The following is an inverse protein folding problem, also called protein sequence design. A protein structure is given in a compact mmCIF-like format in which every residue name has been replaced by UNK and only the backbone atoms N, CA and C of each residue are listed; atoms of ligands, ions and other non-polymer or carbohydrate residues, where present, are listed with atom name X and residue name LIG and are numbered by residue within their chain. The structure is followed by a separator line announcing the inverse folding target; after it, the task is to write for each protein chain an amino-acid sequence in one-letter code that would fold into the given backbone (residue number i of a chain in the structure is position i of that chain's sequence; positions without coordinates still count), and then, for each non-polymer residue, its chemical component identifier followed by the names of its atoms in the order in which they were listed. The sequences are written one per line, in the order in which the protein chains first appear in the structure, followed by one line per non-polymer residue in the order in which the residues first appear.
data_IF_989854987853
#
_entry.id   IF_989854987853
#
_cell.length_a   1.000
_cell.length_b   1.000
_cell.length_c   1.000
_cell.angle_alpha   90.00
_cell.angle_beta   90.00
_cell.angle_gamma   90.00
#
_symmetry.space_group_name_H-M   'P 1'
#
loop_
_entity.id
_entity.type
_entity.pdbx_description
1 polymer ?
#
# COMPACT_ATOMS: atom_id res chain seq x y z
N UNK A 1 -44.81 4.31 -15.36
CA UNK A 1 -43.06 3.76 -14.87
C UNK A 1 -42.59 3.90 -16.06
N UNK A 2 -40.93 4.61 -16.44
CA UNK A 2 -40.29 5.17 -16.94
C UNK A 2 -39.86 4.02 -18.24
N UNK A 3 -40.47 2.58 -17.67
CA UNK A 3 -40.25 1.61 -18.45
C UNK A 3 -38.52 1.16 -19.42
N UNK A 4 -37.63 2.09 -18.83
CA UNK A 4 -36.23 1.91 -19.34
C UNK A 4 -35.66 0.63 -17.85
N UNK A 5 -35.96 0.04 -17.70
CA UNK A 5 -35.81 -1.14 -17.31
C UNK A 5 -35.21 -2.33 -18.15
N UNK A 6 -33.86 -2.53 -18.42
CA UNK A 6 -33.50 -3.53 -19.24
C UNK A 6 -32.44 -4.53 -17.94
N UNK A 7 -32.87 -5.49 -18.36
CA UNK A 7 -32.28 -6.73 -17.39
C UNK A 7 -30.71 -6.74 -17.52
N UNK A 8 -30.04 -7.73 -17.15
CA UNK A 8 -28.64 -7.37 -16.81
C UNK A 8 -28.00 -8.75 -18.19
N UNK A 9 -27.54 -8.50 -19.41
CA UNK A 9 -27.29 -9.09 -20.17
C UNK A 9 -26.47 -10.22 -19.87
N UNK A 10 -26.36 -12.07 -19.83
CA UNK A 10 -25.39 -12.65 -19.07
C UNK A 10 -24.13 -13.10 -20.11
N UNK A 11 -24.14 -11.94 -20.87
CA UNK A 11 -23.09 -11.91 -22.05
C UNK A 11 -22.39 -10.77 -21.88
N UNK A 12 -22.73 -9.92 -20.70
CA UNK A 12 -22.09 -8.74 -20.86
C UNK A 12 -21.66 -8.65 -19.27
N UNK A 13 -21.47 -9.43 -18.23
CA UNK A 13 -21.13 -9.21 -17.08
C UNK A 13 -20.68 -7.80 -16.77
N UNK A 14 -21.56 -7.17 -15.42
CA UNK A 14 -21.25 -6.07 -14.79
C UNK A 14 -19.88 -6.25 -14.30
N UNK A 15 -18.55 -5.29 -14.60
CA UNK A 15 -17.01 -5.13 -14.14
C UNK A 15 -17.04 -4.27 -13.29
N UNK A 16 -16.94 -4.63 -11.44
CA UNK A 16 -16.53 -3.57 -10.50
C UNK A 16 -15.07 -3.30 -9.98
N UNK A 17 -14.82 -2.37 -10.17
CA UNK A 17 -13.51 -1.17 -10.08
C UNK A 17 -13.65 -0.42 -10.20
N UNK A 18 -11.65 0.40 -10.29
CA UNK A 18 -11.30 1.51 -11.15
C UNK A 18 -11.63 1.04 -12.73
N UNK A 19 -11.44 1.76 -13.66
CA UNK A 19 -11.28 2.09 -14.77
C UNK A 19 -10.12 1.47 -15.08
N UNK A 20 -9.22 2.38 -14.63
CA UNK A 20 -7.84 1.90 -14.31
C UNK A 20 -7.43 1.31 -13.26
N UNK A 21 -7.29 -0.11 -13.18
CA UNK A 21 -6.94 -0.69 -11.62
C UNK A 21 -5.51 -0.57 -11.52
N UNK A 22 -5.71 0.02 -9.73
CA UNK A 22 -4.35 0.74 -9.27
C UNK A 22 -3.82 -0.42 -8.14
N UNK A 23 -2.58 -0.80 -8.94
CA UNK A 23 -1.62 -1.92 -8.32
C UNK A 23 -0.68 -1.45 -6.72
N UNK A 24 -1.00 -1.23 -5.99
CA UNK A 24 -0.28 -1.09 -4.99
C UNK A 24 -1.45 -0.88 -3.35
N UNK A 25 -0.97 -1.63 -2.22
CA UNK A 25 -1.20 -1.45 -1.31
C UNK A 25 -0.41 -0.05 -0.03
N UNK A 26 0.14 0.54 -1.18
CA UNK A 26 0.88 1.97 -0.25
C UNK A 26 -0.21 3.19 -0.20
N UNK A 27 -0.56 3.16 0.98
CA UNK A 27 -1.43 4.63 1.29
C UNK A 27 -1.95 5.76 0.42
N UNK A 28 -0.17 6.53 0.50
CA UNK A 28 0.11 7.97 -0.24
C UNK A 28 -0.14 7.68 -1.81
N UNK A 29 0.02 6.50 -2.07
CA UNK A 29 0.07 6.11 -3.72
C UNK A 29 -1.03 5.88 -4.43
N UNK A 30 -2.31 5.34 -3.15
CA UNK A 30 -3.77 5.10 -2.97
C UNK A 30 -4.58 6.56 -2.95
N UNK A 31 -3.52 7.23 -2.08
CA UNK A 31 -4.73 8.82 -2.22
C UNK A 31 -3.77 9.27 -3.34
N UNK A 32 -2.61 9.17 -3.76
CA UNK A 32 -2.26 10.49 -4.37
C UNK A 32 -2.28 10.41 -5.90
N UNK A 33 -2.72 9.04 -6.46
CA UNK A 33 -2.33 8.80 -8.04
C UNK A 33 -3.14 9.57 -8.71
N UNK A 34 -4.67 9.64 -8.07
CA UNK A 34 -5.46 11.19 -9.40
C UNK A 34 -4.91 12.17 -9.05
N UNK A 35 -4.40 12.39 -8.24
CA UNK A 35 -3.65 14.14 -8.69
C UNK A 35 -2.80 14.04 -9.16
N UNK A 36 -1.92 13.48 -9.11
CA UNK A 36 -0.93 12.75 -9.68
C UNK A 36 -1.06 13.27 -11.66
N UNK A 37 -1.50 11.91 -12.09
CA UNK A 37 -2.45 12.05 -13.07
C UNK A 37 -3.47 13.15 -13.78
N UNK A 38 -4.10 14.13 -12.74
CA UNK A 38 -4.83 15.34 -13.09
C UNK A 38 -3.03 16.12 -13.48
N UNK A 39 -2.35 16.19 -12.60
CA UNK A 39 -0.98 17.24 -13.24
C UNK A 39 -0.34 17.25 -14.32
N UNK A 40 -0.34 16.03 -14.20
CA UNK A 40 0.30 15.59 -15.71
C UNK A 40 -0.77 16.08 -16.66
N UNK A 41 -1.57 15.52 -16.85
CA UNK A 41 -3.15 15.88 -18.03
C UNK A 41 -2.82 17.56 -17.95
N UNK A 42 -2.71 18.43 -17.22
CA UNK A 42 -2.45 19.89 -16.62
C UNK A 42 -0.98 20.73 -17.37
N UNK A 43 0.08 19.75 -17.67
CA UNK A 43 1.52 19.85 -17.88
C UNK A 43 1.02 19.24 -19.53
N UNK A 44 0.84 18.69 -20.01
CA UNK A 44 0.26 18.18 -21.11
C UNK A 44 -0.30 19.26 -22.30
N UNK A 45 -1.29 19.86 -21.63
CA UNK A 45 -2.37 20.37 -22.16
C UNK A 45 -2.12 21.60 -22.97
N UNK A 46 -2.38 22.01 -23.60
CA UNK A 46 -1.66 23.64 -23.82
C UNK A 46 -3.03 24.30 -23.84
N UNK A 47 -2.12 25.93 -23.70
CA UNK A 47 -2.56 27.24 -23.28
C UNK A 47 -3.21 27.44 -21.19
N UNK A 48 -2.73 28.44 -20.99
CA UNK A 48 -3.14 28.25 -19.31
C UNK A 48 -4.42 28.24 -19.06
N UNK A 49 -5.85 29.08 -19.94
CA UNK A 49 -6.78 29.00 -19.25
C UNK A 49 -7.34 27.34 -19.41
N UNK A 50 -7.14 26.43 -20.53
CA UNK A 50 -7.07 25.11 -20.40
C UNK A 50 -6.65 24.52 -19.52
N UNK A 51 -5.15 24.58 -18.79
CA UNK A 51 -4.81 24.00 -17.24
C UNK A 51 -5.25 24.32 -15.98
N UNK A 52 -6.19 25.38 -15.89
CA UNK A 52 -6.91 26.09 -14.87
C UNK A 52 -8.16 25.26 -15.03
N UNK A 53 -8.85 25.13 -16.07
CA UNK A 53 -10.37 24.38 -16.10
C UNK A 53 -9.85 22.92 -16.15
N UNK A 54 -8.82 21.63 -16.11
CA UNK A 54 -8.85 20.56 -15.99
C UNK A 54 -9.50 20.32 -14.36
N UNK A 55 -9.15 20.79 -13.41
CA UNK A 55 -9.46 20.15 -12.17
C UNK A 55 -11.36 20.34 -12.10
N UNK A 56 -11.74 21.46 -12.37
CA UNK A 56 -13.05 21.88 -12.86
C UNK A 56 -13.75 21.33 -13.77
N UNK A 57 -13.44 21.09 -14.81
CA UNK A 57 -14.24 19.72 -15.96
C UNK A 57 -13.84 18.31 -15.73
N UNK A 58 -13.32 17.90 -15.07
CA UNK A 58 -13.15 16.51 -14.69
C UNK A 58 -12.44 15.87 -15.49
N UNK A 59 -11.73 14.61 -15.01
CA UNK A 59 -11.17 13.38 -15.99
C UNK A 59 -10.93 13.40 -17.72
N UNK A 60 -12.39 13.37 -17.81
CA UNK A 60 -12.76 13.14 -18.96
C UNK A 60 -12.48 14.24 -20.06
N UNK A 61 -12.18 15.48 -19.64
CA UNK A 61 -11.98 16.90 -20.83
C UNK A 61 -11.15 17.34 -21.21
N UNK A 62 -10.94 17.33 -22.04
CA UNK A 62 -9.68 18.05 -23.14
C UNK A 62 -10.26 19.58 -23.87
N UNK A 63 -9.48 20.18 -24.03
CA UNK A 63 -9.54 21.26 -25.24
C UNK A 63 -10.53 20.67 -26.53
N UNK A 64 -11.42 20.87 -26.87
CA UNK A 64 -12.22 20.61 -27.61
C UNK A 64 -13.01 19.10 -27.34
N UNK A 65 -13.38 18.91 -26.75
CA UNK A 65 -14.08 17.72 -26.12
C UNK A 65 -15.55 18.16 -25.31
N UNK A 66 -16.37 17.84 -25.32
CA UNK A 66 -17.55 17.92 -24.07
C UNK A 66 -17.32 17.46 -22.79
N UNK A 67 -17.77 18.60 -22.12
CA UNK A 67 -17.32 18.28 -20.32
C UNK A 67 -17.22 16.65 -19.76
N UNK A 68 -18.35 15.85 -20.18
CA UNK A 68 -17.85 14.32 -19.79
C UNK A 68 -17.03 13.96 -20.99
N UNK A 69 -16.37 14.40 -21.80
CA UNK A 69 -15.93 13.61 -22.24
C UNK A 69 -16.16 12.75 -23.93
N UNK A 70 -15.67 11.62 -24.44
CA UNK A 70 -16.31 10.83 -25.14
C UNK A 70 -16.54 9.35 -24.88
N UNK A 71 -17.84 8.77 -24.77
CA UNK A 71 -17.65 7.02 -24.78
C UNK A 71 -16.60 6.53 -24.89
N UNK A 72 -16.33 6.26 -26.22
CA UNK A 72 -15.01 5.56 -26.78
C UNK A 72 -13.86 6.09 -26.44
N UNK A 73 -13.79 7.22 -25.37
CA UNK A 73 -12.02 7.24 -24.53
C UNK A 73 -12.22 6.36 -23.56
N UNK A 74 -13.17 5.33 -23.01
CA UNK A 74 -13.33 4.43 -21.75
C UNK A 74 -12.82 3.33 -22.39
N UNK A 75 -11.55 2.77 -22.26
CA UNK A 75 -10.87 1.68 -22.34
C UNK A 75 -12.11 0.28 -21.97
N UNK A 76 -11.99 -0.72 -23.24
CA UNK A 76 -12.72 -1.20 -23.03
C UNK A 76 -12.42 -2.41 -22.52
N UNK A 77 -12.78 -3.65 -21.53
CA UNK A 77 -12.58 -4.10 -20.32
C UNK A 77 -12.24 -5.92 -21.11
N UNK A 78 -11.20 -6.34 -21.31
CA UNK A 78 -10.93 -7.77 -21.38
C UNK A 78 -11.21 -8.68 -20.64
N UNK A 79 -12.34 -10.06 -20.67
CA UNK A 79 -12.38 -10.73 -19.66
C UNK A 79 -11.42 -11.73 -20.25
N UNK A 80 -11.15 -12.83 -18.99
CA UNK A 80 -11.40 -12.38 -17.31
C UNK A 80 -10.59 -11.25 -16.86
N UNK A 81 -11.70 -10.63 -16.34
CA UNK A 81 -10.87 -9.46 -15.03
C UNK A 81 -9.93 -9.80 -14.11
N UNK A 82 -8.66 -9.63 -13.91
CA UNK A 82 -7.66 -10.01 -13.14
C UNK A 82 -7.59 -8.93 -12.15
N UNK A 83 -7.15 -9.76 -10.83
CA UNK A 83 -7.43 -8.72 -9.78
C UNK A 83 -5.99 -8.70 -9.21
N UNK A 84 -5.38 -7.77 -8.65
CA UNK A 84 -3.75 -7.74 -8.62
C UNK A 84 -3.82 -8.03 -7.10
N UNK A 85 -3.26 -8.91 -6.93
CA UNK A 85 -3.04 -9.76 -5.89
C UNK A 85 -1.21 -10.51 -6.02
N UNK A 86 -0.59 -9.66 -5.41
CA UNK A 86 0.77 -10.35 -5.24
C UNK A 86 1.45 -11.48 -4.17
N UNK A 87 1.78 -12.16 -5.01
CA UNK A 87 1.79 -13.63 -4.19
C UNK A 87 3.28 -13.06 -2.88
N UNK A 88 2.81 -13.43 -1.93
CA UNK A 88 3.32 -13.53 -0.39
C UNK A 88 3.21 -14.64 0.16
N UNK A 89 4.17 -15.36 1.03
CA UNK A 89 4.17 -16.56 2.01
C UNK A 89 2.90 -16.35 2.94
N UNK A 90 2.63 -17.50 3.63
CA UNK A 90 1.87 -17.81 4.48
C UNK A 90 2.05 -16.96 5.70
N UNK A 91 3.32 -17.01 6.20
CA UNK A 91 3.40 -16.61 7.37
C UNK A 91 4.13 -14.61 6.61
N UNK A 92 4.34 -14.35 5.99
CA UNK A 92 4.47 -13.06 5.84
C UNK A 92 2.93 -12.48 5.77
N UNK A 93 1.73 -13.37 5.67
CA UNK A 93 0.46 -12.82 5.65
C UNK A 93 -0.24 -12.58 7.40
N UNK A 94 0.44 -13.91 7.74
CA UNK A 94 0.01 -13.84 9.60
C UNK A 94 0.91 -12.99 10.41
N UNK A 95 2.31 -12.57 9.85
CA UNK A 95 2.99 -11.54 10.51
C UNK A 95 2.31 -9.92 10.26
N UNK A 96 2.01 -9.73 8.39
CA UNK A 96 0.93 -8.33 8.54
C UNK A 96 -0.11 -8.14 9.02
N UNK A 97 -0.98 -9.39 9.39
CA UNK A 97 -1.77 -9.23 10.54
C UNK A 97 -2.11 -9.05 11.72
N UNK A 98 -0.76 -9.74 12.19
CA UNK A 98 -0.28 -9.46 13.50
C UNK A 98 -0.31 -7.75 14.02
N UNK A 99 0.54 -7.31 12.94
CA UNK A 99 1.30 -6.08 13.12
C UNK A 99 0.42 -4.78 12.68
N UNK A 100 -0.76 -5.32 11.85
CA UNK A 100 -1.82 -4.54 11.60
C UNK A 100 -2.92 -4.53 12.89
N UNK A 101 -2.99 -5.78 13.82
CA UNK A 101 -4.01 -5.50 15.16
C UNK A 101 -2.60 -4.65 16.52
N UNK A 102 -1.34 -4.83 16.09
CA UNK A 102 -0.68 -4.04 16.68
C UNK A 102 -1.03 -2.56 16.87
N UNK A 103 -0.77 -2.20 15.50
CA UNK A 103 -0.98 -0.65 14.84
C UNK A 103 -2.18 -0.09 15.72
N UNK A 104 -3.32 -0.80 15.17
CA UNK A 104 -5.18 -1.05 15.85
C UNK A 104 -4.62 -0.20 17.79
N UNK A 105 -3.81 -1.40 17.92
CA UNK A 105 -4.38 -1.24 19.63
C UNK A 105 -3.27 0.22 20.16
N UNK A 106 -2.16 0.46 19.59
CA UNK A 106 -1.24 1.53 19.46
C UNK A 106 -1.86 2.49 18.92
N UNK A 107 -2.98 3.05 17.95
CA UNK A 107 -3.98 4.44 17.57
C UNK A 107 -5.08 3.64 18.55
N UNK A 108 -5.36 3.09 18.92
CA UNK A 108 -6.71 3.37 20.22
C UNK A 108 -5.73 3.55 21.50
N UNK A 109 -4.71 3.42 21.89
CA UNK A 109 -4.40 3.99 23.30
C UNK A 109 -3.69 5.50 23.15
N UNK A 110 -3.34 6.11 21.88
CA UNK A 110 -3.03 7.07 21.56
C UNK A 110 -4.80 8.20 21.59
N UNK A 111 -5.53 7.66 20.89
CA UNK A 111 -6.69 8.24 21.10
C UNK A 111 -7.36 8.47 22.47
N UNK A 112 -7.48 7.37 23.24
CA UNK A 112 -7.54 7.52 24.68
C UNK A 112 -6.76 8.24 25.28
N UNK A 113 -5.55 8.46 24.86
CA UNK A 113 -4.70 9.78 26.40
C UNK A 113 -4.40 10.95 25.07
N UNK A 114 -4.48 11.22 24.45
CA UNK A 114 -3.83 12.13 23.57
C UNK A 114 -4.09 13.75 23.86
N UNK A 115 -5.33 13.50 24.85
CA UNK A 115 -5.57 15.11 26.13
C UNK A 115 -3.97 15.51 27.20
N UNK A 116 -3.38 13.77 27.19
CA UNK A 116 -2.26 13.84 28.56
C UNK A 116 -0.95 14.14 27.55
N UNK A 117 -0.88 13.91 26.84
CA UNK A 117 0.62 13.86 25.75
C UNK A 117 0.57 15.85 25.42
N UNK A 118 1.63 15.63 24.84
CA UNK A 118 2.03 17.15 24.49
C UNK A 118 1.78 17.21 22.89
N UNK A 119 1.62 18.65 22.40
CA UNK A 119 1.38 18.10 20.60
C UNK A 119 2.42 17.39 19.43
N UNK A 120 3.96 18.05 20.03
CA UNK A 120 4.89 17.15 19.91
C UNK A 120 4.89 15.55 19.52
N UNK A 121 4.33 15.06 21.00
CA UNK A 121 4.70 14.25 20.95
C UNK A 121 3.21 12.91 20.18
N UNK A 122 1.95 13.76 20.19
CA UNK A 122 0.99 13.31 19.29
C UNK A 122 1.94 13.27 17.70
N UNK A 123 1.99 14.72 17.31
CA UNK A 123 2.17 14.61 16.03
C UNK A 123 3.50 13.51 15.66
N UNK A 124 4.31 13.00 16.29
CA UNK A 124 5.26 12.16 16.00
C UNK A 124 4.49 10.33 16.14
N UNK A 125 3.83 10.54 17.05
CA UNK A 125 3.13 9.08 16.98
C UNK A 125 1.79 9.29 15.70
N UNK A 126 1.20 9.98 14.99
CA UNK A 126 0.42 10.52 14.16
C UNK A 126 1.75 9.84 12.57
N UNK A 127 3.07 10.53 13.06
CA UNK A 127 3.88 10.25 11.99
C UNK A 127 4.42 8.55 11.59
N UNK A 128 4.08 8.39 12.88
CA UNK A 128 4.97 6.72 13.18
C UNK A 128 3.77 6.16 12.45
N UNK A 129 2.40 6.24 13.03
CA UNK A 129 1.21 5.34 12.52
C UNK A 129 1.69 5.85 10.85
N UNK A 130 1.05 6.38 9.93
CA UNK A 130 1.27 6.68 9.03
C UNK A 130 2.55 6.01 8.27
N UNK A 131 3.99 5.95 8.93
CA UNK A 131 5.22 5.13 8.44
C UNK A 131 4.62 3.62 8.28
N UNK A 132 3.57 3.42 9.74
CA UNK A 132 3.73 1.99 10.08
C UNK A 132 2.81 1.26 9.06
N UNK A 133 2.05 2.25 8.61
CA UNK A 133 0.95 1.20 7.43
C UNK A 133 1.53 1.38 6.39
N UNK A 134 2.01 2.40 6.21
CA UNK A 134 3.05 2.15 4.88
C UNK A 134 3.99 1.16 4.87
N UNK A 135 4.55 0.87 5.83
CA UNK A 135 5.46 -0.44 6.31
C UNK A 135 4.64 -1.76 5.62
N UNK A 136 3.53 -1.90 6.72
CA UNK A 136 2.52 -3.10 6.09
C UNK A 136 2.04 -2.87 4.43
N UNK A 137 1.56 -1.99 3.83
CA UNK A 137 1.77 -1.78 2.42
C UNK A 137 2.98 -2.45 2.08
N UNK A 138 4.15 -2.23 1.96
CA UNK A 138 5.33 -2.55 1.17
C UNK A 138 5.33 -3.88 1.68
N UNK A 139 5.21 -4.77 2.54
CA UNK A 139 5.39 -6.22 3.05
C UNK A 139 4.04 -7.07 2.44
N UNK A 140 2.52 -6.51 2.49
CA UNK A 140 2.05 -7.02 1.28
C UNK A 140 1.94 -7.08 -0.40
N UNK A 141 2.74 -6.47 -0.51
CA UNK A 141 3.37 -6.13 -2.01
C UNK A 141 4.55 -6.65 -2.42
N UNK A 142 5.15 -7.69 -1.54
CA UNK A 142 6.53 -7.83 -1.15
C UNK A 142 7.88 -7.41 -1.83
N UNK A 143 7.61 -5.76 -1.90
CA UNK A 143 9.03 -4.74 -2.24
C UNK A 143 10.28 -5.63 -1.65
N UNK A 144 11.32 -5.37 -2.50
CA UNK A 144 12.29 -5.24 -2.29
C UNK A 144 13.13 -4.59 -0.98
N UNK A 145 12.58 -3.63 -0.95
CA UNK A 145 12.90 -2.98 0.14
C UNK A 145 12.46 -2.95 1.61
N UNK A 146 11.02 -3.65 1.58
CA UNK A 146 9.91 -3.91 2.21
C UNK A 146 10.97 -4.01 3.81
N UNK A 147 12.10 -5.21 3.65
CA UNK A 147 12.37 -5.69 5.16
C UNK A 147 13.14 -4.03 5.35
N UNK A 148 13.32 -3.23 4.70
CA UNK A 148 14.78 -2.30 5.81
C UNK A 148 13.59 -1.25 6.00
N UNK A 149 12.81 -0.36 5.31
CA UNK A 149 11.55 0.09 6.15
C UNK A 149 10.44 -0.81 7.34
N UNK A 150 10.72 -2.06 7.23
CA UNK A 150 10.41 -2.94 8.53
C UNK A 150 10.88 -2.68 9.47
N UNK A 151 12.50 -3.09 9.26
CA UNK A 151 13.56 -2.90 10.49
C UNK A 151 13.70 -1.31 11.06
N UNK A 152 13.62 -0.08 10.40
CA UNK A 152 13.76 1.06 10.56
C UNK A 152 11.99 1.69 11.14
N UNK A 153 10.71 0.50 11.09
CA UNK A 153 9.38 0.83 11.53
C UNK A 153 10.02 0.26 13.04
N UNK A 154 10.32 -0.71 13.63
CA UNK A 154 10.57 -1.51 14.46
C UNK A 154 11.29 -0.85 15.46
N UNK A 155 12.50 -0.07 15.09
CA UNK A 155 13.42 1.10 15.75
C UNK A 155 12.79 2.46 16.24
N UNK A 156 11.72 2.94 15.32
CA UNK A 156 11.13 4.06 15.31
C UNK A 156 9.92 4.10 16.15
N UNK A 157 9.28 2.55 16.19
CA UNK A 157 8.56 2.46 17.35
C UNK A 157 8.91 1.81 18.41
N UNK A 158 9.81 1.43 18.66
CA UNK A 158 10.34 1.23 19.87
C UNK A 158 10.97 2.83 20.64
N UNK A 159 11.44 3.59 19.76
CA UNK A 159 11.99 4.34 20.03
C UNK A 159 11.52 5.56 20.54
N UNK A 160 9.67 5.80 19.74
CA UNK A 160 8.32 6.49 20.27
C UNK A 160 7.82 5.64 21.66
N UNK A 161 7.66 4.25 22.05
CA UNK A 161 7.13 4.05 22.66
C UNK A 161 7.98 4.58 23.77
N UNK A 162 9.14 4.14 23.98
CA UNK A 162 10.50 4.35 25.11
C UNK A 162 10.34 5.47 25.73
N UNK A 163 10.07 6.90 24.74
CA UNK A 163 9.73 8.42 24.89
C UNK A 163 8.45 8.63 25.45
N UNK A 164 7.28 7.75 25.25
CA UNK A 164 5.99 7.78 25.87
C UNK A 164 5.89 7.32 27.15
N UNK A 165 6.55 5.75 27.27
CA UNK A 165 6.65 5.07 28.58
C UNK A 165 6.93 5.77 29.63
N UNK A 166 7.70 7.01 29.71
CA UNK A 166 7.62 7.92 31.16
C UNK A 166 6.64 8.83 31.63
N UNK A 167 5.70 8.84 30.41
CA UNK A 167 4.83 9.75 30.67
C UNK A 167 3.29 8.94 30.89
N UNK A 168 3.35 7.40 30.47
CA UNK A 168 2.59 6.53 30.79
C UNK A 168 2.58 5.75 31.98
N UNK A 169 3.67 5.56 32.48
CA UNK A 169 3.93 4.89 33.75
C UNK A 169 3.86 6.01 35.11
N UNK A 170 2.45 5.64 35.20
CA UNK A 170 2.07 5.50 36.57
C UNK A 170 2.00 4.18 37.37
N UNK A 171 3.04 3.86 37.78
CA UNK A 171 3.73 2.42 38.44
C UNK A 171 2.94 1.44 38.91
N UNK A 172 2.72 0.92 37.33
CA UNK A 172 2.13 -0.66 36.96
C UNK A 172 3.19 -1.72 35.97
N UNK A 173 3.67 -2.48 36.74
CA UNK A 173 4.44 -3.67 36.47
C UNK A 173 3.52 -4.51 35.37
N UNK A 174 2.40 -4.65 35.29
CA UNK A 174 1.51 -5.31 34.28
C UNK A 174 1.27 -4.53 32.67
N UNK A 175 2.04 -2.91 33.01
CA UNK A 175 1.78 -2.46 31.30
C UNK A 175 3.18 -2.95 30.72
N UNK A 176 4.17 -2.90 31.57
CA UNK A 176 5.72 -3.09 30.93
C UNK A 176 5.56 -4.53 30.65
N UNK A 177 4.93 -5.47 31.53
CA UNK A 177 4.99 -6.97 30.71
C UNK A 177 4.44 -7.30 29.30
N UNK A 178 3.49 -6.50 29.18
CA UNK A 178 2.71 -6.72 27.88
C UNK A 178 3.29 -5.81 26.44
N UNK A 179 4.13 -4.55 27.08
CA UNK A 179 4.97 -3.59 25.92
C UNK A 179 6.11 -4.94 25.62
N UNK A 180 6.65 -5.50 26.71
CA UNK A 180 7.83 -6.13 26.38
C UNK A 180 7.42 -7.80 25.56
N UNK A 181 6.17 -8.34 25.81
CA UNK A 181 5.93 -9.73 25.04
C UNK A 181 5.73 -8.86 23.73
N UNK A 182 4.96 -7.58 23.41
CA UNK A 182 5.23 -7.11 21.55
C UNK A 182 6.27 -7.18 20.75
N UNK A 183 7.45 -6.74 21.30
CA UNK A 183 8.53 -6.71 20.97
C UNK A 183 9.44 -7.75 21.18
N UNK A 184 9.17 -8.82 22.21
CA UNK A 184 9.89 -10.26 21.61
C UNK A 184 9.02 -11.14 20.24
N UNK A 185 7.38 -11.17 20.95
CA UNK A 185 6.94 -11.42 19.42
C UNK A 185 6.93 -11.15 18.11
N UNK A 186 7.12 -9.31 17.93
CA UNK A 186 7.48 -8.94 16.48
C UNK A 186 8.98 -9.01 16.51
N UNK A 187 9.77 -9.55 17.01
CA UNK A 187 11.51 -9.83 16.97
C UNK A 187 11.23 -11.66 16.22
N UNK A 188 10.47 -12.73 17.02
CA UNK A 188 10.64 -13.75 16.55
C UNK A 188 10.00 -14.00 15.03
N UNK A 189 8.70 -12.81 14.91
CA UNK A 189 8.24 -13.09 13.52
C UNK A 189 9.11 -12.47 12.59
N UNK A 190 10.04 -11.72 13.08
CA UNK A 190 10.60 -11.10 11.83
C UNK A 190 11.88 -11.96 11.68
N UNK A 191 12.40 -12.47 12.35
CA UNK A 191 13.07 -13.41 12.26
C UNK A 191 12.75 -14.95 11.76
N UNK A 192 11.53 -14.81 11.89
CA UNK A 192 10.34 -15.88 10.95
C UNK A 192 10.16 -15.36 9.43
N UNK A 193 10.28 -14.10 9.40
CA UNK A 193 10.25 -13.91 8.09
C UNK A 193 11.43 -13.68 7.18
N UNK A 194 12.69 -13.34 7.79
CA UNK A 194 13.80 -13.73 7.66
C UNK A 194 13.92 -14.65 6.43
N UNK A 195 14.24 -15.92 7.56
CA UNK A 195 13.88 -17.18 7.44
C UNK A 195 13.17 -17.20 6.11
N UNK A 196 11.86 -16.99 5.81
CA UNK A 196 11.45 -17.18 4.51
C UNK A 196 11.73 -16.39 3.38
N UNK A 197 12.28 -15.53 3.42
CA UNK A 197 12.58 -14.58 2.39
C UNK A 197 13.99 -15.61 1.77
N UNK A 198 14.72 -16.49 2.37
CA UNK A 198 15.49 -17.04 1.54
C UNK A 198 14.93 -18.19 0.57
N UNK A 199 13.43 -17.79 0.18
CA UNK A 199 13.18 -19.20 -0.84
C UNK A 199 12.22 -17.89 -1.81
N UNK A 200 13.05 -17.70 -3.08
CA UNK A 200 12.67 -17.78 -4.52
C UNK A 200 11.60 -16.80 -4.72
N UNK A 201 11.90 -15.45 -5.04
CA UNK A 201 11.18 -14.45 -6.24
C UNK A 201 10.51 -15.11 -7.18
N UNK A 202 9.98 -16.37 -7.22
CA UNK A 202 9.84 -17.22 -8.60
C UNK A 202 8.33 -16.61 -8.78
N UNK A 203 7.92 -15.74 -10.24
CA UNK A 203 6.77 -15.43 -10.47
C UNK A 203 6.09 -13.56 -9.97
N UNK A 204 7.31 -12.74 -9.72
CA UNK A 204 7.21 -11.52 -9.29
C UNK A 204 7.39 -10.38 -10.08
N UNK A 205 7.34 -9.14 -10.36
CA UNK A 205 8.18 -8.23 -11.00
C UNK A 205 9.31 -8.02 -11.14
N UNK A 206 10.28 -7.77 -12.07
CA UNK A 206 11.23 -7.48 -11.59
C UNK A 206 11.69 -6.26 -10.75
N UNK A 207 12.94 -5.56 -10.74
CA UNK A 207 13.46 -4.21 -10.14
C UNK A 207 13.70 -3.58 -11.27
N UNK A 208 13.93 -2.45 -11.06
CA UNK A 208 13.76 -1.65 -11.94
C UNK A 208 15.20 -1.45 -12.88
N UNK A 209 16.16 -2.36 -12.17
CA UNK A 209 17.42 -2.80 -13.17
C UNK A 209 17.06 -4.35 -13.65
N UNK A 210 15.71 -4.29 -13.98
CA UNK A 210 15.67 -5.57 -14.39
C UNK A 210 16.14 -7.01 -14.17
N UNK A 211 16.36 -6.85 -12.64
CA UNK A 211 16.89 -8.23 -11.66
C UNK A 211 15.78 -8.95 -10.82
N UNK A 212 16.07 -10.37 -10.74
CA UNK A 212 15.27 -11.07 -9.45
C UNK A 212 16.22 -11.56 -8.64
N UNK A 213 15.65 -10.67 -7.11
CA UNK A 213 16.18 -11.24 -5.88
C UNK A 213 15.90 -12.75 -5.71
N UNK A 214 16.58 -13.26 -4.72
CA UNK A 214 18.15 -13.52 -4.56
C UNK A 214 18.91 -13.33 -5.87
N UNK A 215 19.76 -12.84 -6.50
CA UNK A 215 20.87 -13.12 -7.45
C UNK A 215 21.01 -14.47 -7.95
N UNK A 216 20.37 -15.82 -8.53
CA UNK A 216 20.65 -16.69 -8.45
C UNK A 216 20.90 -16.93 -10.00
N UNK A 217 21.88 -17.61 -10.47
CA UNK A 217 21.89 -18.40 -11.77
C UNK A 217 21.03 -19.27 -12.68
N UNK A 218 19.94 -19.15 -11.32
CA UNK A 218 18.61 -20.24 -11.85
C UNK A 218 17.59 -19.22 -11.99
N UNK A 219 17.66 -18.18 -11.71
CA UNK A 219 16.59 -17.00 -12.10
C UNK A 219 16.66 -15.97 -12.62
N UNK A 220 16.03 -15.46 -13.68
CA UNK A 220 15.79 -14.45 -14.50
C UNK A 220 14.93 -13.95 -15.12
N UNK A 221 14.79 -12.53 -15.22
CA UNK A 221 13.59 -11.72 -15.65
C UNK A 221 13.15 -12.02 -17.19
N UNK A 222 12.19 -11.99 -17.21
CA UNK A 222 11.15 -12.31 -18.38
C UNK A 222 10.88 -11.51 -19.42
N UNK A 223 10.29 -11.14 -20.33
CA UNK A 223 10.56 -10.10 -21.39
C UNK A 223 8.60 -9.46 -20.82
N UNK A 224 8.03 -10.09 -20.22
CA UNK A 224 6.98 -9.42 -19.25
C UNK A 224 7.46 -9.07 -18.17
N UNK A 225 8.63 -8.37 -17.57
CA UNK A 225 9.30 -8.24 -16.90
C UNK A 225 8.85 -9.00 -15.52
N UNK A 226 8.86 -10.18 -15.49
CA UNK A 226 8.62 -10.90 -13.95
C UNK A 226 9.79 -12.06 -14.17
N UNK A 227 10.04 -12.27 -12.96
CA UNK A 227 10.98 -13.26 -12.28
C UNK A 227 10.68 -14.97 -12.84
N UNK A 228 11.49 -15.37 -13.45
CA UNK A 228 11.10 -17.24 -13.94
C UNK A 228 12.16 -17.88 -13.47
N UNK A 229 12.22 -19.22 -12.83
CA UNK A 229 12.83 -20.19 -12.56
C UNK A 229 13.51 -21.06 -14.35
N UNK A 230 14.90 -20.76 -14.42
CA UNK A 230 15.38 -21.44 -16.19
C UNK A 230 15.62 -23.21 -15.54
N UNK A 231 14.74 -24.08 -16.49
CA UNK A 231 14.43 -24.95 -16.48
C UNK A 231 15.40 -25.83 -16.68
N UNK A 232 16.04 -26.89 -15.81
CA UNK A 232 17.43 -27.62 -16.03
C UNK A 232 16.91 -28.23 -17.93
#
# INVERSE_FOLDING_TARGET
MLGTFEPEDPNEPAVYGLVKPVQSYNPFYLQMHHWMAMIENMCSTQGWKNKLMIPFKGPGWAPGKPRLGYLDDIPHIEQPVTYWNPKIHILQKIYTVWHFAVILIFYHELTQRYHELTQITVMFCIIALLVSITSVGFLLENKPFALQFEILRCLLFFGVERSIAPSIIGHNMVSYDIHLKKYLTSLCLLLSFLLTKVECHIGQPCNVLGMCLPISSHIYCDKDNICRCRKE
#
